data_IF_610253309877
#
_entry.id   IF_610253309877
#
_cell.length_a   1.000
_cell.length_b   1.000
_cell.length_c   1.000
_cell.angle_alpha   90.00
_cell.angle_beta   90.00
_cell.angle_gamma   90.00
#
_symmetry.space_group_name_H-M   'P 1'
#
loop_
_entity.id
_entity.type
_entity.pdbx_description
1 polymer ?
#
# COMPACT_ATOMS: atom_id res chain seq x y z
N UNK A 1 0.07 -18.44 16.33
CA UNK A 1 -0.62 -19.01 15.49
C UNK A 1 -2.25 -19.68 16.18
N UNK A 2 -1.10 -20.76 17.06
CA UNK A 2 -2.37 -21.91 17.62
C UNK A 2 -3.12 -20.58 18.60
N UNK A 3 -2.42 -19.93 19.63
CA UNK A 3 -3.19 -18.89 20.77
C UNK A 3 -4.39 -17.73 19.41
N UNK A 4 -4.13 -17.42 18.29
CA UNK A 4 -4.78 -16.87 17.84
C UNK A 4 -6.42 -18.02 17.07
N UNK A 5 -6.47 -19.09 16.95
CA UNK A 5 -6.84 -20.29 16.68
C UNK A 5 -6.25 -20.38 15.48
N UNK A 6 -5.36 -20.35 15.01
CA UNK A 6 -5.60 -19.97 13.28
C UNK A 6 -4.84 -21.24 12.60
N UNK A 7 -4.33 -22.01 13.34
CA UNK A 7 -3.42 -23.47 13.25
C UNK A 7 -3.73 -24.43 14.59
N UNK A 8 -4.73 -25.67 13.96
CA UNK A 8 -4.83 -26.62 14.89
C UNK A 8 -4.10 -27.29 15.44
N UNK A 9 -3.75 -27.52 17.13
CA UNK A 9 -2.72 -27.99 17.80
C UNK A 9 -2.13 -29.29 17.65
N UNK A 10 -3.02 -29.72 16.68
CA UNK A 10 -2.99 -31.30 16.25
C UNK A 10 -2.21 -31.37 15.14
N UNK A 11 -1.72 -30.59 14.37
CA UNK A 11 -1.24 -30.26 12.91
C UNK A 11 0.35 -29.68 13.25
N UNK A 12 0.40 -29.24 14.47
CA UNK A 12 1.86 -28.63 14.58
C UNK A 12 3.10 -29.75 14.72
N UNK A 13 2.80 -30.76 14.52
CA UNK A 13 4.00 -31.37 14.57
C UNK A 13 4.20 -32.20 13.05
N UNK A 14 3.11 -31.84 12.58
CA UNK A 14 3.34 -32.58 11.11
C UNK A 14 3.73 -31.36 10.13
N UNK A 15 3.45 -29.57 10.74
CA UNK A 15 3.77 -28.57 10.03
C UNK A 15 5.61 -28.78 10.56
N UNK A 16 6.17 -29.10 11.63
CA UNK A 16 7.28 -28.85 11.96
C UNK A 16 8.51 -29.69 11.14
N UNK A 17 7.36 -31.15 10.88
CA UNK A 17 8.29 -32.31 10.23
C UNK A 17 8.25 -31.57 8.50
N UNK A 18 7.31 -31.40 8.08
CA UNK A 18 7.34 -30.40 6.84
C UNK A 18 8.27 -29.53 6.69
N UNK A 19 8.29 -28.81 7.36
CA UNK A 19 9.42 -27.62 7.25
C UNK A 19 10.85 -28.15 7.44
N UNK A 20 11.13 -28.95 8.36
CA UNK A 20 12.09 -29.50 8.28
C UNK A 20 12.66 -30.23 7.42
N UNK A 21 12.33 -30.95 6.77
CA UNK A 21 12.10 -32.05 5.37
C UNK A 21 12.09 -30.38 4.41
N UNK A 22 11.47 -29.56 4.31
CA UNK A 22 11.47 -29.12 2.94
C UNK A 22 12.72 -27.55 3.10
N UNK A 23 13.74 -27.64 4.43
CA UNK A 23 14.44 -27.11 4.43
C UNK A 23 15.53 -27.88 3.71
N UNK A 24 15.70 -28.75 4.23
CA UNK A 24 16.96 -30.07 4.01
C UNK A 24 17.03 -30.24 2.26
N UNK A 25 15.61 -30.67 1.60
CA UNK A 25 15.26 -31.07 0.62
C UNK A 25 14.79 -30.34 -0.87
N UNK A 26 14.76 -28.99 -0.30
CA UNK A 26 14.50 -28.11 -1.08
C UNK A 26 15.14 -26.40 -1.01
N UNK A 27 15.07 -25.82 -0.27
CA UNK A 27 15.71 -24.69 0.49
C UNK A 27 17.55 -24.94 -0.19
N UNK A 28 18.02 -25.81 0.88
CA UNK A 28 19.71 -26.16 1.07
C UNK A 28 19.94 -27.12 -0.68
N UNK A 29 18.87 -27.08 -1.44
CA UNK A 29 19.43 -28.43 -2.75
C UNK A 29 19.12 -28.06 -3.41
N UNK A 30 18.06 -26.84 -3.92
CA UNK A 30 17.57 -26.12 -4.88
C UNK A 30 18.24 -25.01 -5.14
N UNK A 31 19.23 -24.43 -6.49
CA UNK A 31 19.74 -23.30 -6.67
C UNK A 31 18.62 -22.02 -6.38
N UNK A 32 17.82 -22.14 -7.25
CA UNK A 32 16.54 -21.37 -6.80
C UNK A 32 16.83 -20.15 -5.61
N UNK A 33 17.10 -21.01 -4.50
CA UNK A 33 17.13 -20.47 -3.64
C UNK A 33 18.47 -18.96 -3.40
N UNK A 34 19.15 -19.80 -3.77
CA UNK A 34 20.73 -18.97 -3.69
C UNK A 34 20.51 -17.87 -4.90
N UNK A 35 20.13 -17.71 -6.01
CA UNK A 35 19.79 -17.29 -7.55
C UNK A 35 18.19 -16.51 -6.97
N UNK A 36 17.47 -16.72 -6.07
CA UNK A 36 16.16 -15.89 -6.19
C UNK A 36 16.66 -13.92 -5.79
N UNK A 37 15.82 -13.12 -6.56
CA UNK A 37 15.90 -11.75 -6.30
C UNK A 37 15.01 -11.34 -6.48
N UNK A 38 14.44 -10.73 -5.30
CA UNK A 38 13.24 -9.43 -5.26
C UNK A 38 13.07 -8.69 -6.29
N UNK A 39 14.05 -8.24 -7.27
CA UNK A 39 13.77 -7.30 -8.45
C UNK A 39 12.93 -8.03 -9.66
N UNK A 40 12.90 -9.27 -9.78
CA UNK A 40 13.13 -10.63 -10.79
C UNK A 40 11.63 -11.45 -10.61
N UNK A 41 11.11 -12.09 -9.52
CA UNK A 41 10.29 -12.63 -8.56
C UNK A 41 9.96 -12.20 -7.60
N UNK A 42 8.57 -12.02 -6.88
CA UNK A 42 7.99 -11.91 -5.62
C UNK A 42 7.67 -13.00 -4.92
N UNK A 43 7.98 -12.85 -3.96
CA UNK A 43 8.12 -14.17 -2.58
C UNK A 43 7.06 -14.71 -2.52
N UNK A 44 5.76 -14.38 -2.80
CA UNK A 44 4.65 -15.08 -2.70
C UNK A 44 4.64 -16.37 -4.22
N UNK A 45 4.95 -15.70 -5.40
CA UNK A 45 4.94 -16.48 -6.22
C UNK A 45 6.76 -17.45 -6.14
N UNK A 46 7.58 -17.33 -5.50
CA UNK A 46 8.18 -18.25 -5.01
C UNK A 46 8.34 -19.73 -4.12
N UNK A 47 7.57 -18.87 -3.20
CA UNK A 47 6.79 -19.68 -2.48
C UNK A 47 6.14 -20.62 -3.00
N UNK A 48 4.95 -20.14 -3.51
CA UNK A 48 4.19 -20.97 -4.09
C UNK A 48 4.35 -22.02 -5.10
N UNK A 49 5.42 -21.80 -5.96
CA UNK A 49 6.03 -22.65 -6.72
C UNK A 49 6.64 -24.12 -6.25
N UNK A 50 7.39 -23.47 -4.88
CA UNK A 50 8.10 -24.33 -4.14
C UNK A 50 7.40 -25.22 -3.12
N UNK A 51 6.47 -24.62 -2.68
CA UNK A 51 5.63 -25.31 -1.06
C UNK A 51 4.14 -25.66 -2.11
N UNK A 52 3.79 -25.07 -2.97
CA UNK A 52 2.33 -25.58 -3.26
C UNK A 52 2.27 -26.86 -3.85
N UNK A 53 2.99 -28.24 -3.02
CA UNK A 53 3.09 -29.57 -3.56
C UNK A 53 1.61 -30.58 -2.31
N UNK A 54 1.50 -31.10 -2.43
CA UNK A 54 0.92 -32.33 -1.81
C UNK A 54 1.36 -32.46 -0.37
N UNK A 55 2.72 -32.09 -0.07
CA UNK A 55 3.90 -32.73 0.44
C UNK A 55 4.09 -31.87 1.58
N UNK A 56 3.83 -29.97 1.67
CA UNK A 56 4.13 -29.53 2.27
C UNK A 56 2.91 -28.40 2.60
N UNK A 57 1.75 -29.49 2.45
CA UNK A 57 0.14 -28.58 1.95
C UNK A 57 0.06 -28.09 3.14
N UNK A 58 0.27 -28.24 4.79
CA UNK A 58 -0.02 -27.61 5.91
C UNK A 58 1.30 -26.85 6.09
N UNK A 59 2.54 -26.57 5.91
CA UNK A 59 3.40 -25.86 5.85
C UNK A 59 2.55 -24.25 4.83
N UNK A 60 2.56 -25.02 3.66
CA UNK A 60 2.10 -23.74 2.56
C UNK A 60 1.04 -22.91 3.46
N UNK A 61 0.10 -23.55 3.97
CA UNK A 61 -1.26 -22.88 4.54
C UNK A 61 -0.79 -21.96 6.11
N UNK A 62 0.28 -21.88 6.60
CA UNK A 62 0.80 -21.13 7.73
C UNK A 62 1.88 -20.27 6.77
N UNK A 63 2.57 -20.41 5.66
CA UNK A 63 3.24 -19.57 4.60
C UNK A 63 2.18 -18.80 3.83
N UNK A 64 0.96 -18.79 4.26
CA UNK A 64 0.44 -18.24 3.31
C UNK A 64 -0.82 -16.64 4.01
N UNK A 65 -0.67 -17.38 5.16
CA UNK A 65 -1.40 -16.28 6.27
C UNK A 65 -0.05 -15.56 6.69
N UNK A 66 1.33 -16.04 6.51
CA UNK A 66 2.18 -15.06 6.74
C UNK A 66 2.53 -13.99 5.59
N UNK A 67 2.48 -14.46 4.43
CA UNK A 67 2.70 -13.52 3.63
C UNK A 67 1.21 -12.61 3.55
N UNK A 68 -0.05 -12.77 3.61
CA UNK A 68 -1.35 -11.87 3.74
C UNK A 68 -0.95 -10.93 5.12
N UNK A 69 -0.40 -11.63 5.93
CA UNK A 69 -0.17 -10.72 6.94
C UNK A 69 0.58 -9.72 7.00
N UNK A 70 1.34 -9.35 6.04
CA UNK A 70 2.34 -8.80 5.87
C UNK A 70 1.58 -7.38 5.12
N UNK A 71 0.39 -7.63 4.60
CA UNK A 71 0.12 -6.12 3.57
C UNK A 71 -0.84 -5.47 4.65
N UNK A 72 -1.22 -5.95 5.54
CA UNK A 72 -1.53 -5.10 6.60
C UNK A 72 -1.62 -3.34 7.38
N UNK A 73 -0.16 -3.44 7.05
CA UNK A 73 0.49 -2.62 8.05
C UNK A 73 1.44 -1.77 6.27
N UNK A 74 1.80 -2.18 5.73
CA UNK A 74 2.66 -1.66 4.54
C UNK A 74 1.64 -0.99 3.47
N UNK A 75 0.72 -1.05 3.61
CA UNK A 75 -0.41 -0.06 2.72
C UNK A 75 -0.90 1.03 3.52
N UNK A 76 -1.00 0.77 5.11
CA UNK A 76 -1.71 1.89 5.63
C UNK A 76 -0.53 2.81 5.60
N UNK A 77 0.85 2.52 6.01
CA UNK A 77 1.93 3.15 6.32
C UNK A 77 2.36 4.18 4.78
N UNK A 78 2.16 3.48 3.57
CA UNK A 78 2.16 4.22 2.51
C UNK A 78 0.81 5.65 2.86
N UNK A 79 -0.07 5.10 3.27
CA UNK A 79 -1.42 6.27 3.37
C UNK A 79 -1.31 6.93 4.49
N UNK A 80 -0.32 6.69 5.66
CA UNK A 80 0.13 7.85 6.73
C UNK A 80 1.34 8.36 5.99
N UNK A 81 2.16 7.84 5.61
CA UNK A 81 3.47 8.69 4.68
C UNK A 81 2.89 9.81 3.58
N UNK A 82 2.13 9.08 2.86
CA UNK A 82 1.47 10.60 2.17
C UNK A 82 0.21 11.70 2.69
N UNK A 83 -0.17 11.20 3.80
CA UNK A 83 -0.47 12.11 4.56
C UNK A 83 0.12 13.13 5.38
N UNK A 84 1.30 12.74 5.98
CA UNK A 84 2.39 13.23 6.33
C UNK A 84 3.33 14.90 5.75
N UNK A 85 3.02 13.89 4.34
CA UNK A 85 3.95 15.19 3.18
C UNK A 85 2.72 16.06 3.05
N UNK A 86 1.33 15.93 3.45
CA UNK A 86 0.38 16.56 2.87
C UNK A 86 -0.37 17.63 4.35
N UNK A 87 0.29 17.08 5.40
CA UNK A 87 -0.11 17.06 6.98
C UNK A 87 0.29 18.89 7.24
N UNK A 88 -0.09 19.71 7.53
CA UNK A 88 -0.11 21.48 8.04
C UNK A 88 -0.75 21.59 8.82
N UNK A 89 -0.58 22.01 9.74
CA UNK A 89 -1.22 23.16 10.98
C UNK A 89 -2.26 23.84 10.39
N UNK A 90 -3.70 23.46 10.82
CA UNK A 90 -4.64 24.85 10.26
C UNK A 90 -5.34 24.72 8.50
N UNK A 91 -4.77 23.49 7.85
CA UNK A 91 -5.49 23.35 6.69
C UNK A 91 -6.85 22.88 6.60
N UNK A 92 -7.99 23.63 5.85
CA UNK A 92 -9.22 23.29 5.69
C UNK A 92 -9.01 21.57 5.04
N UNK A 93 -10.46 20.94 5.17
CA UNK A 93 -10.15 19.44 4.49
C UNK A 93 -10.25 19.47 2.97
N UNK A 94 -10.63 20.41 2.08
CA UNK A 94 -10.93 20.47 0.75
C UNK A 94 -9.73 21.11 0.49
N UNK A 95 -8.97 21.32 1.49
CA UNK A 95 -7.46 21.62 1.09
C UNK A 95 -6.91 20.35 0.90
N UNK A 96 -6.52 19.72 2.19
CA UNK A 96 -6.17 18.40 2.39
C UNK A 96 -6.33 17.66 0.88
N UNK A 97 -7.66 17.39 0.58
CA UNK A 97 -8.13 16.70 -0.67
C UNK A 97 -7.64 16.91 -1.56
N UNK A 98 -7.53 18.85 -2.17
CA UNK A 98 -6.67 18.74 -3.37
C UNK A 98 -5.24 18.77 -3.28
N UNK A 99 -4.90 18.39 -2.05
CA UNK A 99 -3.11 18.49 -2.17
C UNK A 99 -3.23 17.09 -2.06
N UNK A 100 -3.70 16.12 -1.94
CA UNK A 100 -3.98 14.97 -2.12
C UNK A 100 -3.81 14.13 -3.24
N UNK A 101 -4.83 14.81 -4.42
CA UNK A 101 -5.28 14.46 -5.80
C UNK A 101 -4.38 15.09 -6.68
N UNK A 102 -3.10 16.06 -6.14
CA UNK A 102 -1.81 16.31 -6.55
C UNK A 102 -0.73 15.81 -6.85
N UNK A 103 -0.72 15.37 -4.86
CA UNK A 103 0.67 14.58 -4.76
C UNK A 103 0.50 12.97 -5.56
N UNK A 104 -0.33 12.43 -5.44
CA UNK A 104 -1.13 11.46 -6.29
C UNK A 104 -0.80 11.16 -7.91
N UNK A 105 -1.13 12.22 -8.54
CA UNK A 105 -1.18 12.71 -9.95
C UNK A 105 0.67 13.10 -10.25
N UNK A 106 2.03 13.51 -9.39
CA UNK A 106 3.07 13.25 -8.93
C UNK A 106 3.41 12.15 -9.38
N UNK A 107 3.19 11.20 -8.24
CA UNK A 107 3.97 10.28 -8.04
C UNK A 107 3.46 8.72 -9.20
N UNK A 108 1.75 9.19 -9.88
CA UNK A 108 1.65 8.41 -10.72
C UNK A 108 2.68 8.91 -12.47
N UNK A 109 2.84 9.99 -12.30
CA UNK A 109 3.93 10.37 -13.41
C UNK A 109 5.79 10.01 -12.98
N UNK A 110 5.61 9.41 -12.13
CA UNK A 110 7.04 8.92 -12.05
C UNK A 110 7.89 9.24 -11.25
N UNK A 111 7.49 10.24 -9.69
CA UNK A 111 7.87 11.14 -8.50
C UNK A 111 8.91 12.19 -8.66
N UNK A 112 8.59 12.38 -10.49
CA UNK A 112 9.56 13.42 -11.14
C UNK A 112 8.65 14.85 -11.55
N UNK A 113 8.67 16.09 -10.73
CA UNK A 113 7.52 17.36 -11.25
C UNK A 113 8.37 17.25 -12.49
N UNK A 114 9.71 17.33 -12.84
CA UNK A 114 10.01 17.90 -14.10
C UNK A 114 9.78 17.30 -15.33
N UNK A 115 9.12 16.42 -14.90
CA UNK A 115 8.49 15.11 -16.12
C UNK A 115 6.92 15.74 -16.48
N UNK A 116 6.18 16.24 -15.91
CA UNK A 116 5.19 17.16 -15.94
C UNK A 116 4.95 18.00 -16.88
N UNK A 117 4.81 18.31 -18.06
CA UNK A 117 4.83 19.26 -18.77
C UNK A 117 3.63 20.54 -18.53
N UNK A 118 3.72 21.59 -18.68
CA UNK A 118 2.77 22.91 -18.39
C UNK A 118 1.65 23.04 -19.37
N UNK A 119 0.68 22.46 -19.47
CA UNK A 119 -0.04 22.32 -20.32
C UNK A 119 -1.29 23.78 -20.47
N UNK A 120 -1.26 24.36 -21.10
CA UNK A 120 -2.12 25.49 -21.40
C UNK A 120 -3.35 25.61 -20.24
N UNK A 121 -4.08 24.50 -20.54
CA UNK A 121 -5.32 24.71 -19.53
C UNK A 121 -4.94 24.61 -17.87
N UNK A 122 -3.68 24.27 -17.74
CA UNK A 122 -3.14 24.36 -16.43
C UNK A 122 -2.85 25.83 -16.24
N UNK A 123 -2.12 26.57 -16.75
CA UNK A 123 -1.99 28.34 -16.93
C UNK A 123 -3.24 28.86 -16.91
N UNK A 124 -4.29 28.62 -17.29
CA UNK A 124 -5.35 29.45 -17.57
C UNK A 124 -6.25 28.95 -16.06
N UNK A 125 -6.16 27.66 -15.24
CA UNK A 125 -6.60 27.21 -13.76
C UNK A 125 -5.95 28.28 -13.06
N UNK A 126 -4.83 28.13 -13.43
CA UNK A 126 -3.98 29.50 -12.18
C UNK A 126 -4.34 30.81 -12.12
N UNK A 127 -4.29 31.30 -13.51
CA UNK A 127 -4.87 32.85 -13.58
C UNK A 127 -6.57 32.69 -13.50
N UNK A 128 -7.08 32.06 -13.02
CA UNK A 128 -8.02 31.96 -13.02
C UNK A 128 -8.52 31.26 -11.06
N UNK A 129 -7.63 31.16 -10.69
CA UNK A 129 -7.70 30.37 -9.22
C UNK A 129 -8.01 31.29 -8.33
N UNK A 130 -8.02 32.90 -8.25
CA UNK A 130 -8.14 34.05 -7.49
C UNK A 130 -9.56 34.09 -7.86
N UNK A 131 -9.68 33.71 -8.65
CA UNK A 131 -11.55 34.75 -9.27
C UNK A 131 -12.15 33.43 -8.29
N UNK A 132 -11.60 32.30 -8.41
CA UNK A 132 -12.70 30.95 -8.18
C UNK A 132 -12.63 31.13 -6.42
N UNK A 133 -11.67 31.35 -5.91
CA UNK A 133 -10.98 31.71 -4.64
C UNK A 133 -12.52 32.72 -3.39
N UNK A 134 -12.27 33.82 -4.91
CA UNK A 134 -13.06 35.11 -4.32
C UNK A 134 -14.28 34.60 -4.11
N UNK A 135 -15.05 33.94 -5.22
CA UNK A 135 -16.46 33.56 -5.65
C UNK A 135 -16.65 32.63 -4.19
N UNK A 136 -16.01 31.60 -3.91
CA UNK A 136 -16.11 30.58 -2.75
C UNK A 136 -16.26 31.30 -1.57
N UNK A 137 -15.38 32.73 -1.07
CA UNK A 137 -15.38 32.98 0.52
C UNK A 137 -17.03 34.03 0.46
N UNK A 138 -16.94 34.41 -1.37
CA UNK A 138 -18.73 35.47 -1.43
C UNK A 138 -19.43 33.82 -0.75
N UNK A 139 -19.86 32.79 -1.26
CA UNK A 139 -21.08 31.29 -1.18
C UNK A 139 -20.52 31.49 0.00
N UNK A 140 -19.85 31.12 0.92
CA UNK A 140 -19.26 30.85 2.59
C UNK A 140 -19.77 32.10 3.16
N UNK A 141 -19.81 33.04 3.07
CA UNK A 141 -20.43 34.49 3.53
C UNK A 141 -22.29 34.22 3.94
N UNK A 142 -22.64 33.86 2.78
CA UNK A 142 -24.05 33.50 2.52
C UNK A 142 -24.62 32.43 3.30
N UNK A 143 -23.71 31.30 3.24
CA UNK A 143 -24.09 30.14 3.46
C UNK A 143 -24.44 30.59 5.46
N UNK A 144 -23.32 30.84 5.78
CA UNK A 144 -23.59 31.26 7.26
C UNK A 144 -24.07 32.33 7.94
N UNK A 145 -24.68 33.59 6.90
CA UNK A 145 -26.10 34.07 7.11
C UNK A 145 -27.19 33.52 7.29
N UNK A 146 -27.58 32.24 6.17
CA UNK A 146 -28.62 31.88 5.99
C UNK A 146 -28.60 31.06 7.20
N UNK A 147 -27.81 30.36 7.98
CA UNK A 147 -27.65 29.49 9.06
C UNK A 147 -27.52 30.43 10.39
N UNK A 148 -28.07 31.51 10.26
CA UNK A 148 -28.36 32.15 11.76
C UNK A 148 -29.34 32.97 11.99
N UNK A 149 -30.08 32.58 10.57
CA UNK A 149 -32.29 32.76 11.01
C UNK A 149 -32.26 31.39 11.28
#
# INVERSE_FOLDING_TARGET
MIEAKRVDENVCDEILMEFEDYLYNVSLKHSDFSEFSPEKSSVDEFFYETMNTSKYRNLWKVVEMLLLLSHGQATVEKGFSINKKVEVENMKELSYVSQRLVCGYINTAGDSIHNIKIANIMRTYVSNARQKYMKYLEDQKLLLSRNKK
#
